data_IF_799797875314
#
_entry.id   IF_799797875314
#
_cell.length_a   1.000
_cell.length_b   1.000
_cell.length_c   1.000
_cell.angle_alpha   90.00
_cell.angle_beta   90.00
_cell.angle_gamma   90.00
#
_symmetry.space_group_name_H-M   'P 1'
#
loop_
_entity.id
_entity.type
_entity.pdbx_description
1 polymer ?
#
# COMPACT_ATOMS: atom_id res chain seq x y z
N UNK A 1 -80.95 26.05 -17.95
CA UNK A 1 -82.15 26.93 -18.36
C UNK A 1 -82.16 27.19 -19.64
N UNK A 2 -80.56 27.66 -20.31
CA UNK A 2 -81.05 27.71 -21.92
C UNK A 2 -80.97 26.55 -22.27
N UNK A 3 -80.20 25.47 -22.64
CA UNK A 3 -80.53 24.16 -23.07
C UNK A 3 -82.21 23.63 -22.51
N UNK A 4 -82.58 23.36 -21.69
CA UNK A 4 -83.93 23.00 -21.22
C UNK A 4 -85.15 23.86 -22.18
N UNK A 5 -84.83 25.17 -22.03
CA UNK A 5 -85.85 26.22 -22.82
C UNK A 5 -85.49 26.16 -24.57
N UNK A 6 -84.48 25.24 -25.01
CA UNK A 6 -83.78 25.28 -26.28
C UNK A 6 -84.66 23.69 -27.07
N UNK A 7 -84.83 22.86 -26.46
CA UNK A 7 -85.10 21.71 -26.20
C UNK A 7 -86.70 21.88 -25.93
N UNK A 8 -87.20 22.34 -25.19
CA UNK A 8 -88.74 23.04 -25.51
C UNK A 8 -89.16 23.57 -26.44
N UNK A 9 -88.26 24.10 -27.62
CA UNK A 9 -89.34 25.44 -28.41
C UNK A 9 -89.12 24.51 -29.58
N UNK A 10 -88.07 23.11 -29.86
CA UNK A 10 -88.02 22.21 -30.94
C UNK A 10 -88.71 20.96 -31.14
N UNK A 11 -89.02 20.51 -29.87
CA UNK A 11 -89.72 19.64 -29.89
C UNK A 11 -90.76 19.68 -28.62
N UNK A 12 -91.96 19.09 -29.45
CA UNK A 12 -93.16 19.11 -28.52
C UNK A 12 -93.23 17.78 -28.21
N UNK A 13 -92.48 18.04 -26.93
CA UNK A 13 -92.20 16.41 -26.33
C UNK A 13 -92.90 17.12 -24.64
N UNK A 14 -93.94 15.90 -24.28
CA UNK A 14 -94.49 16.01 -23.00
C UNK A 14 -93.80 16.45 -21.97
N UNK A 15 -94.47 17.44 -20.99
CA UNK A 15 -93.83 17.71 -19.70
C UNK A 15 -92.32 17.29 -18.85
N UNK A 16 -92.64 15.90 -19.23
CA UNK A 16 -92.46 14.38 -18.20
C UNK A 16 -91.20 14.33 -18.91
N UNK A 17 -91.01 13.96 -20.10
CA UNK A 17 -89.93 13.44 -21.02
C UNK A 17 -88.63 14.66 -21.56
N UNK A 18 -89.17 16.04 -21.37
CA UNK A 18 -88.37 16.88 -21.41
C UNK A 18 -87.52 17.24 -19.88
N UNK A 19 -88.55 17.09 -18.89
CA UNK A 19 -87.40 17.22 -17.13
C UNK A 19 -86.58 15.86 -17.54
N UNK A 20 -87.01 14.36 -17.90
CA UNK A 20 -85.97 13.33 -18.29
C UNK A 20 -84.57 13.90 -18.85
N UNK A 21 -84.99 14.53 -20.04
CA UNK A 21 -83.91 14.73 -21.04
C UNK A 21 -82.65 15.65 -19.94
N UNK A 22 -83.41 16.27 -19.33
CA UNK A 22 -82.77 17.31 -18.78
C UNK A 22 -81.69 16.28 -17.68
N UNK A 23 -82.14 16.09 -16.89
CA UNK A 23 -81.58 15.23 -15.65
C UNK A 23 -80.92 14.01 -15.76
N UNK A 24 -81.15 13.34 -17.42
CA UNK A 24 -79.68 13.01 -17.79
C UNK A 24 -78.71 13.70 -18.54
N UNK A 25 -78.78 14.98 -19.16
CA UNK A 25 -78.33 16.04 -19.44
C UNK A 25 -76.83 16.37 -18.52
N UNK A 26 -77.96 16.52 -17.35
CA UNK A 26 -77.27 16.93 -16.07
C UNK A 26 -76.09 15.47 -15.30
N UNK A 27 -76.53 14.52 -15.54
CA UNK A 27 -75.82 13.77 -14.96
C UNK A 27 -74.61 13.07 -15.98
N UNK A 28 -74.88 13.76 -16.90
CA UNK A 28 -74.13 13.37 -18.16
C UNK A 28 -72.77 14.61 -18.13
N UNK A 29 -73.17 15.52 -17.53
CA UNK A 29 -72.20 16.66 -17.31
C UNK A 29 -72.06 16.66 -16.05
N UNK A 30 -72.04 15.65 -15.28
CA UNK A 30 -71.53 15.22 -13.94
C UNK A 30 -70.36 14.49 -13.94
N UNK A 31 -70.37 13.60 -14.71
CA UNK A 31 -69.71 12.53 -15.38
C UNK A 31 -68.47 12.68 -15.59
N UNK A 32 -68.69 13.73 -17.11
CA UNK A 32 -68.05 14.88 -17.78
C UNK A 32 -67.16 15.53 -16.81
N UNK A 33 -67.30 16.17 -15.87
CA UNK A 33 -66.85 17.30 -15.10
C UNK A 33 -66.05 16.22 -14.15
N UNK A 34 -66.32 15.32 -13.34
CA UNK A 34 -65.56 14.35 -13.01
C UNK A 34 -64.29 13.48 -13.17
N UNK A 35 -64.82 13.29 -14.58
CA UNK A 35 -63.80 12.47 -15.39
C UNK A 35 -62.69 13.39 -15.86
N UNK A 36 -63.05 14.69 -16.09
CA UNK A 36 -61.97 15.94 -16.49
C UNK A 36 -61.53 16.01 -15.07
N UNK A 37 -61.56 16.65 -14.21
CA UNK A 37 -61.20 16.67 -12.88
C UNK A 37 -59.96 15.65 -11.97
N UNK A 38 -60.79 14.34 -12.46
CA UNK A 38 -59.89 13.04 -12.12
C UNK A 38 -58.22 13.41 -12.85
N UNK A 39 -58.76 13.54 -14.56
CA UNK A 39 -57.54 13.11 -15.40
C UNK A 39 -56.59 14.76 -15.21
N UNK A 40 -56.90 15.49 -15.25
CA UNK A 40 -56.19 17.00 -15.31
C UNK A 40 -56.00 16.65 -13.94
N UNK A 41 -56.59 16.91 -12.79
CA UNK A 41 -56.05 17.50 -11.47
C UNK A 41 -55.55 16.00 -10.75
N UNK A 42 -56.36 15.40 -10.04
CA UNK A 42 -56.33 13.84 -9.31
C UNK A 42 -54.86 13.71 -9.59
N UNK A 43 -54.60 12.63 -10.93
CA UNK A 43 -54.06 12.11 -11.57
C UNK A 43 -52.94 12.62 -11.36
N UNK A 44 -52.12 13.74 -11.79
CA UNK A 44 -50.65 14.27 -11.59
C UNK A 44 -50.24 14.64 -10.30
N UNK A 45 -51.37 14.77 -9.21
CA UNK A 45 -51.09 14.82 -7.97
C UNK A 45 -50.37 13.88 -7.76
N UNK A 46 -51.29 13.00 -7.30
CA UNK A 46 -51.55 11.69 -6.88
C UNK A 46 -49.59 11.16 -7.55
N UNK A 47 -49.09 11.03 -8.73
CA UNK A 47 -48.16 10.94 -9.21
C UNK A 47 -46.67 11.73 -8.32
N UNK A 48 -47.04 12.94 -8.98
CA UNK A 48 -46.15 14.42 -8.23
C UNK A 48 -45.93 13.38 -6.34
N UNK A 49 -46.77 13.59 -5.56
CA UNK A 49 -47.09 12.97 -4.38
C UNK A 49 -46.44 11.41 -3.80
N UNK A 50 -46.49 10.75 -5.04
CA UNK A 50 -46.19 8.87 -5.02
C UNK A 50 -44.39 9.36 -5.61
N UNK A 51 -43.85 10.22 -5.85
CA UNK A 51 -42.72 10.65 -6.35
C UNK A 51 -41.62 11.37 -5.20
N UNK A 52 -42.61 12.36 -4.45
CA UNK A 52 -41.87 13.07 -3.29
C UNK A 52 -41.87 12.04 -2.44
N UNK A 53 -42.78 10.60 -2.00
CA UNK A 53 -42.84 9.94 -1.36
C UNK A 53 -41.73 8.67 -1.37
N UNK A 54 -41.46 8.21 -2.49
CA UNK A 54 -39.78 7.80 -2.77
C UNK A 54 -38.50 8.61 -2.06
N UNK A 55 -38.81 9.71 -3.05
CA UNK A 55 -37.51 10.48 -2.70
C UNK A 55 -37.28 10.73 -1.33
N UNK A 56 -38.15 10.98 -0.68
CA UNK A 56 -38.26 10.86 1.02
C UNK A 56 -37.84 10.07 1.79
N UNK A 57 -37.59 8.55 0.59
CA UNK A 57 -37.10 7.29 1.29
C UNK A 57 -35.20 7.07 0.78
N UNK A 58 -35.24 8.00 -0.08
CA UNK A 58 -33.93 8.01 -1.03
C UNK A 58 -34.02 7.04 -2.32
N UNK A 59 -35.18 6.90 -2.57
CA UNK A 59 -35.76 5.83 -3.26
C UNK A 59 -35.87 6.86 -5.05
N UNK A 60 -34.82 6.76 -5.51
CA UNK A 60 -34.85 7.55 -7.01
C UNK A 60 -35.13 7.21 -8.12
N UNK A 61 -35.17 5.47 -8.43
CA UNK A 61 -35.20 4.11 -9.61
C UNK A 61 -36.17 5.02 -10.50
N UNK A 62 -37.30 5.76 -10.59
CA UNK A 62 -37.81 6.00 -11.28
C UNK A 62 -38.67 7.47 -11.28
N UNK A 63 -38.42 8.33 -12.58
CA UNK A 63 -38.58 9.80 -12.74
C UNK A 63 -40.40 9.76 -12.52
N UNK A 64 -40.61 10.76 -11.84
CA UNK A 64 -42.05 11.68 -12.09
C UNK A 64 -42.43 11.38 -13.44
N UNK A 65 -43.40 10.84 -13.96
CA UNK A 65 -44.08 10.50 -15.33
C UNK A 65 -45.22 11.46 -15.67
N UNK A 66 -45.19 12.93 -15.17
CA UNK A 66 -46.26 13.32 -15.63
C UNK A 66 -45.83 14.35 -16.93
N UNK A 67 -46.98 14.42 -17.78
CA UNK A 67 -46.67 14.72 -19.88
C UNK A 67 -47.79 15.86 -19.55
N UNK A 68 -47.87 16.87 -18.92
CA UNK A 68 -48.82 18.31 -18.94
C UNK A 68 -47.60 18.94 -19.13
N UNK A 69 -48.42 20.52 -20.11
CA UNK A 69 -47.95 21.71 -20.67
C UNK A 69 -47.99 22.61 -19.27
N UNK A 70 -48.90 22.31 -18.27
CA UNK A 70 -49.21 23.57 -17.56
C UNK A 70 -48.09 23.26 -16.12
N UNK A 71 -48.30 23.86 -14.93
CA UNK A 71 -47.56 24.13 -13.49
C UNK A 71 -47.71 22.28 -13.03
N UNK A 72 -48.38 21.78 -13.09
CA UNK A 72 -48.04 19.71 -12.72
C UNK A 72 -46.98 19.72 -13.59
N UNK A 73 -46.65 20.01 -15.25
CA UNK A 73 -45.46 19.40 -15.81
C UNK A 73 -44.32 20.26 -15.09
N UNK A 74 -44.21 21.68 -15.51
CA UNK A 74 -42.93 22.32 -14.74
C UNK A 74 -42.81 21.61 -13.50
N UNK A 75 -43.69 21.42 -11.92
CA UNK A 75 -43.24 20.73 -10.94
C UNK A 75 -42.66 19.16 -11.19
N UNK A 76 -43.05 18.68 -11.70
CA UNK A 76 -42.55 17.38 -12.01
C UNK A 76 -41.07 17.34 -12.63
N UNK A 77 -41.05 18.28 -13.84
CA UNK A 77 -39.73 18.42 -14.13
C UNK A 77 -38.55 18.88 -13.17
N UNK A 78 -38.95 20.36 -12.29
CA UNK A 78 -38.09 20.46 -11.50
C UNK A 78 -38.27 19.06 -9.98
N UNK A 79 -38.92 18.28 -9.74
CA UNK A 79 -38.77 17.27 -8.88
C UNK A 79 -37.56 16.31 -9.45
N UNK A 80 -37.84 16.01 -10.65
CA UNK A 80 -36.54 14.99 -11.48
C UNK A 80 -35.44 15.72 -11.42
N UNK A 81 -35.44 16.78 -11.38
CA UNK A 81 -33.90 17.19 -11.69
C UNK A 81 -33.77 17.37 -10.40
N UNK A 82 -34.33 17.61 -9.22
CA UNK A 82 -33.72 17.65 -8.23
C UNK A 82 -33.20 16.41 -7.44
N UNK A 83 -33.88 15.18 -7.75
CA UNK A 83 -33.73 13.80 -7.79
C UNK A 83 -32.85 13.26 -8.09
N UNK A 84 -32.22 14.07 -9.43
CA UNK A 84 -31.49 13.65 -10.20
C UNK A 84 -30.13 14.03 -9.51
N UNK A 85 -29.81 15.41 -9.14
CA UNK A 85 -28.75 16.51 -8.85
C UNK A 85 -28.91 15.14 -7.00
N UNK A 86 -29.54 14.87 -6.27
CA UNK A 86 -29.88 14.54 -4.94
C UNK A 86 -28.98 12.80 -5.40
N UNK A 87 -29.45 12.26 -6.18
CA UNK A 87 -28.99 10.86 -6.25
C UNK A 87 -27.13 10.85 -6.97
N UNK A 88 -26.99 11.94 -7.55
CA UNK A 88 -25.59 12.15 -7.90
C UNK A 88 -24.29 12.79 -7.06
N UNK A 89 -25.36 13.62 -6.10
CA UNK A 89 -24.32 13.77 -4.65
C UNK A 89 -24.43 12.86 -3.58
N UNK A 90 -25.57 11.96 -3.14
CA UNK A 90 -25.37 11.10 -2.67
C UNK A 90 -24.08 9.54 -3.43
N UNK A 91 -23.97 9.65 -4.64
CA UNK A 91 -23.21 8.96 -5.37
C UNK A 91 -21.44 9.24 -5.01
N UNK A 92 -21.48 10.72 -5.07
CA UNK A 92 -20.20 11.22 -4.89
C UNK A 92 -19.91 11.45 -3.66
N UNK A 93 -20.68 11.38 -2.45
CA UNK A 93 -21.12 11.30 -1.17
C UNK A 93 -20.52 9.84 -0.62
N UNK A 94 -20.77 9.16 -1.27
CA UNK A 94 -20.45 7.48 -1.16
C UNK A 94 -18.75 7.19 -1.17
N UNK A 95 -18.58 7.75 -2.94
CA UNK A 95 -16.95 7.36 -3.36
C UNK A 95 -16.28 8.11 -2.21
N UNK A 96 -16.63 9.29 -1.88
CA UNK A 96 -16.01 9.85 -1.07
C UNK A 96 -15.39 9.75 0.04
N UNK A 97 -16.66 8.97 1.17
CA UNK A 97 -16.72 8.13 1.84
C UNK A 97 -15.45 6.67 1.53
N UNK A 98 -16.10 6.31 1.10
CA UNK A 98 -14.97 5.14 0.67
C UNK A 98 -13.26 4.97 0.35
N UNK A 99 -13.59 6.62 -0.38
CA UNK A 99 -11.86 6.98 -0.28
C UNK A 99 -11.33 6.95 1.20
N UNK A 100 -12.15 8.10 1.72
CA UNK A 100 -11.59 8.69 3.41
C UNK A 100 -11.22 7.32 4.53
N UNK A 101 -12.32 6.34 3.94
CA UNK A 101 -11.86 5.45 5.21
C UNK A 101 -10.46 4.71 4.56
N UNK A 102 -10.86 4.42 3.03
CA UNK A 102 -9.45 3.58 2.39
C UNK A 102 -8.13 4.42 2.96
N UNK A 103 -7.92 6.08 2.95
CA UNK A 103 -6.79 6.82 3.33
C UNK A 103 -6.63 6.64 4.81
N UNK A 104 -7.58 6.47 5.73
CA UNK A 104 -7.33 6.54 7.48
C UNK A 104 -7.36 4.97 7.63
N UNK A 105 -7.50 3.94 6.88
CA UNK A 105 -6.74 2.55 6.91
C UNK A 105 -5.41 2.29 6.71
N UNK A 106 -4.66 3.45 6.15
CA UNK A 106 -2.97 3.47 5.05
C UNK A 106 -2.70 4.01 6.14
N UNK A 107 -3.29 5.18 6.60
CA UNK A 107 -2.74 6.11 8.02
C UNK A 107 -2.78 5.16 8.97
N UNK A 108 -3.46 4.85 9.42
CA UNK A 108 -3.47 4.17 10.81
C UNK A 108 -2.20 2.58 10.53
N UNK A 109 -2.33 2.20 9.37
CA UNK A 109 -0.56 1.39 8.76
C UNK A 109 0.43 1.98 9.21
N UNK A 110 0.46 3.05 8.73
CA UNK A 110 1.92 3.63 8.85
C UNK A 110 2.06 4.62 10.22
N UNK A 111 1.26 4.83 10.81
CA UNK A 111 1.32 4.71 12.48
C UNK A 111 1.60 3.58 13.43
N UNK A 112 1.20 2.46 13.12
CA UNK A 112 1.23 1.39 13.48
C UNK A 112 2.62 0.59 13.37
N UNK A 113 3.22 0.83 11.71
CA UNK A 113 4.68 0.61 11.12
C UNK A 113 5.68 1.81 12.14
N UNK A 114 5.64 2.93 11.99
CA UNK A 114 6.04 4.03 13.18
C UNK A 114 6.80 3.65 14.34
N UNK A 115 5.68 3.14 15.39
CA UNK A 115 5.52 2.69 16.58
C UNK A 115 6.44 1.58 16.51
N UNK A 116 6.21 0.58 15.84
CA UNK A 116 6.50 -0.63 16.09
C UNK A 116 8.15 -0.44 15.94
N UNK A 117 8.80 0.73 14.94
CA UNK A 117 10.28 1.03 14.41
C UNK A 117 10.73 1.95 15.89
N UNK A 118 9.93 2.71 16.54
CA UNK A 118 10.63 3.40 17.43
C UNK A 118 10.59 1.98 18.65
N UNK A 119 9.48 1.26 19.17
CA UNK A 119 9.61 0.89 20.33
C UNK A 119 10.85 -0.56 20.07
N UNK A 120 10.93 -1.05 18.41
CA UNK A 120 12.35 -1.83 18.71
C UNK A 120 13.52 -1.00 18.56
N UNK A 121 13.61 0.19 17.98
CA UNK A 121 14.51 1.25 18.53
C UNK A 121 15.09 0.83 19.74
N UNK A 122 14.25 1.68 20.66
CA UNK A 122 14.82 2.09 21.92
C UNK A 122 14.81 0.46 22.68
N UNK A 123 14.60 -0.98 22.33
CA UNK A 123 15.04 -2.00 22.36
C UNK A 123 16.29 -2.60 22.37
N UNK A 124 16.92 -2.18 21.15
CA UNK A 124 18.24 -2.00 20.44
C UNK A 124 19.08 -1.52 21.09
N UNK A 125 18.65 -0.03 21.59
CA UNK A 125 19.62 0.80 22.47
C UNK A 125 19.89 0.11 23.55
N UNK A 126 19.12 0.43 24.08
CA UNK A 126 18.69 -0.20 26.08
C UNK A 126 19.86 -1.32 26.62
N UNK A 127 20.00 -2.07 25.14
CA UNK A 127 20.63 -3.29 25.52
C UNK A 127 22.65 -3.07 25.70
N UNK A 128 22.85 -1.94 24.51
CA UNK A 128 24.58 -1.76 24.25
C UNK A 128 24.60 -0.88 25.97
N UNK A 129 23.76 0.34 26.10
CA UNK A 129 23.61 1.58 27.04
C UNK A 129 23.83 0.67 28.62
N UNK A 130 22.81 -0.61 28.41
CA UNK A 130 22.81 -1.35 30.00
C UNK A 130 24.35 -1.58 29.86
N UNK A 131 24.89 -2.36 29.01
CA UNK A 131 26.42 -3.07 29.40
C UNK A 131 27.60 -2.18 29.38
N UNK A 132 27.17 -1.09 28.44
CA UNK A 132 28.08 0.24 28.65
C UNK A 132 28.45 0.61 30.52
N UNK A 133 27.04 1.12 30.76
CA UNK A 133 26.82 1.01 32.02
C UNK A 133 27.53 0.10 33.51
N UNK A 134 27.18 -0.79 33.23
CA UNK A 134 27.63 -2.59 33.80
C UNK A 134 29.11 -1.84 33.92
N UNK A 135 29.67 -2.16 32.46
CA UNK A 135 31.32 -1.93 32.72
C UNK A 135 31.99 -0.97 33.35
N UNK A 136 31.28 0.10 33.01
CA UNK A 136 31.72 1.66 33.16
C UNK A 136 31.86 1.42 34.93
N UNK A 137 30.75 1.01 35.74
CA UNK A 137 30.64 0.93 37.15
C UNK A 137 31.18 -0.29 37.35
N UNK A 138 31.90 -1.09 36.76
CA UNK A 138 32.65 -1.88 37.13
C UNK A 138 33.97 -1.76 36.90
N UNK A 139 34.19 -1.12 36.45
CA UNK A 139 35.70 -0.32 36.29
C UNK A 139 36.02 0.52 37.75
N UNK A 140 35.04 1.26 38.06
CA UNK A 140 35.29 1.55 39.32
C UNK A 140 36.09 1.48 40.82
N UNK A 141 35.30 -0.30 40.72
CA UNK A 141 35.36 -1.30 41.97
C UNK A 141 36.75 -2.37 41.38
N UNK A 142 36.99 -2.04 40.10
CA UNK A 142 38.09 -3.54 39.53
C UNK A 142 39.39 -2.42 40.10
N UNK A 143 40.72 -3.18 40.40
CA UNK A 143 42.25 -3.35 40.96
C UNK A 143 42.94 -3.87 40.13
N UNK A 144 42.58 -4.50 39.07
CA UNK A 144 43.23 -5.46 38.12
C UNK A 144 43.09 -4.72 36.85
N UNK A 145 44.17 -4.14 36.34
CA UNK A 145 44.67 -3.58 35.28
C UNK A 145 44.41 -4.14 33.99
N UNK A 146 44.23 -5.26 33.58
CA UNK A 146 44.61 -6.12 32.58
C UNK A 146 42.49 -6.37 32.14
N UNK A 147 41.80 -6.64 33.30
CA UNK A 147 40.01 -6.33 33.35
C UNK A 147 40.07 -5.04 33.57
N UNK A 148 40.10 -4.02 33.94
CA UNK A 148 40.02 -2.50 33.41
C UNK A 148 40.14 -2.43 32.04
N UNK A 149 41.41 -2.96 32.27
CA UNK A 149 41.23 -2.23 30.02
C UNK A 149 40.24 -3.45 29.28
N UNK A 150 40.21 -4.65 29.72
CA UNK A 150 38.78 -5.72 28.45
C UNK A 150 37.52 -4.58 29.18
N UNK A 151 37.26 -3.84 30.29
CA UNK A 151 36.43 -3.45 30.35
C UNK A 151 35.85 -2.19 29.62
N UNK A 152 37.27 -1.34 29.11
CA UNK A 152 37.54 -0.06 28.54
C UNK A 152 36.98 -0.78 27.02
N UNK A 153 37.54 -1.63 26.28
CA UNK A 153 37.45 -2.28 25.28
C UNK A 153 36.25 -2.52 24.93
N UNK A 154 35.86 -3.46 25.85
CA UNK A 154 33.70 -3.73 25.65
C UNK A 154 33.22 -1.87 25.83
N UNK A 155 33.28 -1.41 26.13
CA UNK A 155 32.69 -0.18 26.42
C UNK A 155 32.89 0.69 24.83
N UNK A 156 33.88 0.56 24.24
CA UNK A 156 34.47 1.55 23.21
C UNK A 156 33.40 0.40 21.81
N UNK A 157 33.80 -1.04 22.09
CA UNK A 157 33.18 -1.94 20.91
C UNK A 157 31.86 -1.56 20.85
N UNK A 158 30.53 -1.51 22.29
CA UNK A 158 29.75 -1.31 22.28
C UNK A 158 28.84 0.48 21.50
N UNK A 159 30.14 1.57 21.62
CA UNK A 159 29.86 2.77 21.80
C UNK A 159 30.01 2.84 20.18
N UNK A 160 31.16 1.95 19.45
CA UNK A 160 31.21 2.10 18.16
C UNK A 160 30.05 1.46 17.08
N UNK A 161 29.10 0.27 17.85
CA UNK A 161 28.61 -0.42 17.76
C UNK A 161 27.11 0.26 17.55
N UNK A 162 26.47 1.02 18.40
CA UNK A 162 25.39 2.49 18.52
C UNK A 162 25.70 3.05 17.32
N UNK A 163 26.70 3.57 17.33
CA UNK A 163 27.16 4.78 16.27
C UNK A 163 26.59 3.81 14.79
N UNK A 164 26.95 2.80 14.49
CA UNK A 164 26.83 1.99 13.43
C UNK A 164 25.71 1.95 13.11
N UNK A 165 24.38 1.90 14.11
CA UNK A 165 23.38 1.45 14.24
C UNK A 165 22.69 2.83 13.81
N UNK A 166 22.92 3.93 14.58
CA UNK A 166 22.17 4.95 14.51
C UNK A 166 22.48 5.84 12.82
N UNK A 167 23.49 5.26 12.10
CA UNK A 167 24.03 6.05 10.85
C UNK A 167 23.09 4.90 9.93
N UNK A 168 23.05 3.70 10.23
CA UNK A 168 22.69 2.82 9.54
C UNK A 168 21.18 3.58 9.95
N UNK A 169 20.47 3.61 10.39
CA UNK A 169 18.82 4.14 10.73
C UNK A 169 18.64 5.07 10.06
N UNK A 170 19.63 6.26 10.05
CA UNK A 170 19.69 7.44 9.23
C UNK A 170 19.90 7.57 7.97
N UNK A 171 20.74 6.42 7.02
CA UNK A 171 20.64 6.42 5.97
C UNK A 171 19.64 5.65 5.50
N UNK A 172 18.84 4.62 6.01
CA UNK A 172 17.48 3.98 5.79
C UNK A 172 16.35 5.10 5.74
N UNK A 173 16.34 5.46 6.28
CA UNK A 173 15.42 7.05 6.98
C UNK A 173 15.74 7.70 5.51
N UNK A 174 16.75 8.12 5.50
CA UNK A 174 17.21 9.09 4.31
C UNK A 174 16.94 8.31 2.54
N UNK A 175 17.13 7.23 2.67
CA UNK A 175 16.33 6.31 1.47
C UNK A 175 14.88 6.11 1.30
N UNK A 176 13.77 5.98 2.62
CA UNK A 176 13.04 5.95 2.16
C UNK A 176 12.11 7.12 2.61
N UNK A 177 12.42 8.29 2.45
CA UNK A 177 11.70 9.68 2.59
C UNK A 177 12.07 10.48 1.04
N UNK A 178 12.93 9.63 0.08
CA UNK A 178 13.03 9.98 -1.05
C UNK A 178 14.34 11.45 -1.24
N UNK A 179 14.63 11.20 -0.13
CA UNK A 179 15.67 12.58 0.01
C UNK A 179 16.88 11.89 -0.59
N UNK A 180 17.44 10.93 -0.74
CA UNK A 180 18.61 10.31 -1.51
C UNK A 180 18.30 10.43 -3.49
N UNK A 181 18.82 11.34 -3.93
CA UNK A 181 18.58 10.73 -5.51
C UNK A 181 19.81 9.83 -6.12
N UNK A 182 19.08 9.51 -6.73
CA UNK A 182 20.38 7.75 -6.98
C UNK A 182 21.36 8.37 -7.90
N UNK A 183 22.50 8.39 -8.35
CA UNK A 183 23.26 8.92 -8.94
C UNK A 183 24.33 7.47 -9.98
N UNK A 184 23.56 7.16 -11.02
CA UNK A 184 23.76 6.43 -12.15
C UNK A 184 25.06 6.49 -12.52
N UNK A 185 25.93 5.51 -12.80
CA UNK A 185 27.61 5.53 -13.61
C UNK A 185 27.51 4.43 -14.27
N UNK A 186 28.08 4.42 -15.62
CA UNK A 186 28.71 2.96 -16.24
C UNK A 186 29.73 2.54 -15.34
N UNK A 187 29.76 1.67 -14.93
CA UNK A 187 31.40 0.14 -14.53
C UNK A 187 30.73 -0.68 -14.40
N UNK A 188 32.40 -1.56 -14.92
CA UNK A 188 32.31 -2.72 -15.16
C UNK A 188 31.48 -3.64 -13.58
N UNK A 189 30.67 -4.55 -13.08
CA UNK A 189 29.92 -4.90 -12.59
C UNK A 189 31.14 -6.06 -11.87
N UNK A 190 31.50 -6.58 -12.76
CA UNK A 190 32.32 -7.79 -12.24
C UNK A 190 33.57 -7.54 -11.94
N UNK A 191 34.56 -6.79 -11.94
CA UNK A 191 36.05 -5.92 -11.59
C UNK A 191 35.46 -5.40 -9.80
N UNK A 192 34.06 -4.60 -10.14
CA UNK A 192 33.59 -4.19 -8.50
C UNK A 192 33.17 -5.28 -8.01
N UNK A 193 33.11 -6.09 -8.18
CA UNK A 193 32.43 -7.46 -7.15
C UNK A 193 33.51 -8.44 -6.72
N UNK A 194 34.19 -8.09 -7.73
CA UNK A 194 35.93 -8.87 -7.38
C UNK A 194 36.67 -8.18 -5.98
N UNK A 195 36.26 -6.74 -6.23
CA UNK A 195 37.21 -5.65 -5.33
C UNK A 195 36.41 -5.84 -4.29
N UNK A 196 35.30 -5.64 -3.93
CA UNK A 196 34.43 -5.91 -2.81
C UNK A 196 34.22 -6.77 -2.16
N UNK A 197 34.48 -8.18 -2.84
CA UNK A 197 34.28 -9.19 -2.15
C UNK A 197 35.49 -10.00 -1.51
N UNK A 198 36.93 -9.14 -2.67
CA UNK A 198 38.83 -9.49 -2.06
C UNK A 198 38.48 -8.88 -0.65
N UNK A 199 38.31 -7.51 -0.73
CA UNK A 199 37.96 -6.72 0.65
C UNK A 199 37.60 -6.98 2.04
N UNK A 200 36.25 -7.77 1.63
CA UNK A 200 35.40 -8.62 2.89
C UNK A 200 35.75 -10.16 3.02
N UNK A 201 36.57 -10.93 2.62
CA UNK A 201 36.73 -12.12 2.36
C UNK A 201 37.88 -12.99 2.49
N UNK A 202 39.20 -12.07 1.88
CA UNK A 202 40.50 -12.13 2.00
C UNK A 202 41.26 -11.79 3.35
N UNK A 203 40.87 -10.58 3.85
CA UNK A 203 41.80 -10.20 5.29
C UNK A 203 41.30 -10.97 6.33
N UNK A 204 40.85 -11.97 6.38
CA UNK A 204 40.20 -12.79 7.74
C UNK A 204 41.41 -13.74 7.25
N UNK A 205 42.53 -13.85 8.82
CA UNK A 205 43.39 -14.91 8.40
C UNK A 205 42.66 -16.33 9.42
N UNK A 206 41.20 -16.56 9.33
CA UNK A 206 40.65 -17.92 10.04
C UNK A 206 39.18 -17.92 9.23
N UNK A 207 39.15 -17.67 8.21
CA UNK A 207 37.84 -18.23 7.64
C UNK A 207 37.91 -19.87 8.18
N UNK A 208 36.85 -20.53 8.22
CA UNK A 208 36.62 -21.92 8.82
C UNK A 208 35.41 -22.21 7.93
N UNK A 209 35.60 -21.92 6.49
CA UNK A 209 34.73 -21.74 4.99
C UNK A 209 35.68 -21.84 3.92
N UNK A 210 34.89 -22.73 2.76
CA UNK A 210 35.45 -22.50 1.40
C UNK A 210 34.96 -21.35 0.66
N UNK A 211 35.33 -20.86 0.04
CA UNK A 211 34.93 -19.84 -0.32
C UNK A 211 34.75 -20.35 -2.46
N UNK A 212 33.86 -20.25 -3.23
CA UNK A 212 34.24 -20.48 -4.30
C UNK A 212 33.65 -19.19 -5.20
N UNK A 213 34.25 -18.71 -6.09
CA UNK A 213 33.91 -17.46 -7.34
C UNK A 213 33.40 -18.46 -8.75
N UNK A 214 32.21 -17.85 -8.95
CA UNK A 214 32.01 -17.97 -10.47
C UNK A 214 31.37 -16.64 -11.38
N UNK A 215 32.27 -16.09 -11.72
CA UNK A 215 32.15 -14.94 -12.39
C UNK A 215 32.71 -15.11 -14.11
N UNK A 216 32.01 -14.23 -14.78
CA UNK A 216 32.21 -14.29 -15.97
C UNK A 216 33.67 -13.91 -16.74
N UNK A 217 34.31 -14.50 -17.62
CA UNK A 217 36.22 -13.92 -17.46
C UNK A 217 36.39 -12.55 -18.31
N UNK A 218 35.18 -12.00 -18.78
CA UNK A 218 34.68 -10.99 -19.44
C UNK A 218 34.34 -9.62 -18.71
N UNK A 219 34.21 -8.24 -18.92
CA UNK A 219 34.12 -7.43 -18.61
C UNK A 219 32.42 -6.93 -19.42
N UNK A 220 31.59 -7.17 -17.66
CA UNK A 220 30.30 -6.41 -17.53
C UNK A 220 30.19 -5.67 -17.44
N UNK A 221 29.56 -4.19 -18.00
CA UNK A 221 28.92 -2.92 -17.96
C UNK A 221 27.81 -3.07 -17.57
N UNK A 222 27.00 -2.42 -16.33
CA UNK A 222 25.97 -1.97 -15.94
C UNK A 222 26.10 0.06 -15.51
N UNK A 223 24.84 0.64 -15.84
CA UNK A 223 24.08 1.21 -15.50
C UNK A 223 23.71 1.27 -14.20
N UNK A 224 24.24 1.95 -12.59
CA UNK A 224 23.35 2.26 -11.06
C UNK A 224 23.86 2.97 -10.37
N UNK A 225 23.46 3.02 -9.36
CA UNK A 225 24.48 3.89 -8.25
C UNK A 225 24.73 2.84 -7.95
N UNK A 226 26.44 3.19 -8.09
CA UNK A 226 27.74 2.23 -7.84
C UNK A 226 28.23 2.63 -5.89
N UNK A 227 27.88 3.62 -5.31
CA UNK A 227 28.03 3.53 -4.33
C UNK A 227 26.78 2.65 -3.18
N UNK A 228 25.57 3.05 -3.57
CA UNK A 228 24.84 2.38 -2.97
C UNK A 228 24.96 0.92 -4.12
N UNK A 229 25.55 0.26 -4.75
CA UNK A 229 25.20 -1.10 -5.38
C UNK A 229 26.77 -2.24 -3.98
N UNK A 230 27.54 -1.36 -3.97
CA UNK A 230 28.22 -1.48 -2.90
C UNK A 230 27.80 -1.88 -1.70
N UNK A 231 27.23 -0.95 -1.06
CA UNK A 231 26.23 -0.85 0.44
C UNK A 231 25.24 -2.10 0.42
N UNK A 232 24.76 -2.31 -1.08
CA UNK A 232 24.05 -3.95 -0.95
C UNK A 232 25.16 -5.03 -1.10
N UNK A 233 26.16 -4.71 -1.92
CA UNK A 233 26.96 -5.99 -2.08
C UNK A 233 27.81 -6.15 -0.23
N UNK A 234 28.35 -5.17 0.18
CA UNK A 234 28.74 -4.81 1.65
C UNK A 234 27.84 -5.85 2.71
N UNK A 235 26.26 -5.78 2.37
CA UNK A 235 25.57 -6.22 3.42
C UNK A 235 25.11 -7.39 2.56
N UNK A 236 25.09 -7.90 1.75
CA UNK A 236 24.61 -9.65 1.59
C UNK A 236 25.83 -10.67 1.86
N UNK A 237 26.82 -9.96 1.57
CA UNK A 237 28.14 -10.65 1.90
C UNK A 237 28.67 -10.98 3.21
N UNK A 238 28.51 -10.23 3.80
CA UNK A 238 28.76 -9.91 5.41
C UNK A 238 27.56 -10.74 5.88
N UNK A 239 26.24 -10.72 5.34
CA UNK A 239 25.34 -11.65 5.81
C UNK A 239 25.30 -13.11 5.48
N UNK A 240 25.74 -13.08 4.21
CA UNK A 240 26.37 -14.69 3.43
C UNK A 240 27.38 -15.15 4.99
N UNK A 241 28.63 -14.51 4.87
CA UNK A 241 29.47 -14.43 6.13
C UNK A 241 29.23 -15.41 7.37
N UNK A 242 28.58 -14.43 8.06
CA UNK A 242 28.01 -14.73 9.39
C UNK A 242 26.85 -15.76 9.05
N UNK A 243 26.29 -16.02 8.36
CA UNK A 243 25.76 -17.64 8.39
C UNK A 243 26.10 -18.80 7.33
N UNK A 244 27.08 -18.62 7.07
CA UNK A 244 27.66 -19.79 6.24
C UNK A 244 28.37 -20.80 7.71
N UNK A 245 28.28 -22.26 7.60
CA UNK A 245 28.49 -23.17 8.33
C UNK A 245 30.04 -23.19 8.23
N UNK A 246 30.55 -23.80 9.90
CA UNK A 246 31.93 -23.97 9.92
C UNK A 246 32.56 -24.95 8.61
N UNK A 247 33.13 -25.12 8.01
CA UNK A 247 33.75 -26.00 7.22
C UNK A 247 32.60 -25.94 5.98
N UNK A 248 31.67 -24.96 5.83
CA UNK A 248 30.83 -24.54 4.63
C UNK A 248 31.24 -23.99 3.43
N UNK A 249 30.14 -23.77 2.34
CA UNK A 249 30.65 -23.58 1.16
C UNK A 249 30.00 -22.20 1.11
N UNK A 250 30.51 -20.80 1.04
CA UNK A 250 30.20 -19.54 0.59
C UNK A 250 30.49 -19.39 -1.20
N UNK A 251 29.48 -19.12 -1.66
CA UNK A 251 29.86 -19.18 -3.49
C UNK A 251 29.37 -17.69 -3.48
N UNK A 252 29.78 -16.91 -4.35
CA UNK A 252 29.31 -16.09 -5.36
C UNK A 252 29.39 -16.20 -6.39
N UNK A 253 28.26 -16.03 -7.63
CA UNK A 253 28.45 -16.23 -8.43
C UNK A 253 27.43 -14.73 -9.18
N UNK A 254 28.35 -14.46 -10.71
CA UNK A 254 27.25 -13.31 -11.74
C UNK A 254 27.55 -14.51 -12.80
N UNK A 255 25.98 -14.11 -13.22
CA UNK A 255 25.84 -14.88 -14.40
C UNK A 255 24.88 -13.59 -15.31
N UNK A 256 25.98 -14.00 -16.85
CA UNK A 256 25.28 -12.84 -17.84
C UNK A 256 23.96 -13.62 -18.42
N UNK A 257 23.03 -13.67 -18.61
CA UNK A 257 21.71 -14.19 -19.70
C UNK A 257 20.82 -13.17 -19.92
N UNK A 258 20.13 -12.83 -21.01
CA UNK A 258 19.10 -12.30 -21.74
C UNK A 258 19.67 -10.87 -21.51
N UNK A 259 20.46 -10.30 -21.45
CA UNK A 259 21.04 -8.92 -21.44
C UNK A 259 21.01 -8.65 -19.70
N UNK A 260 20.59 -9.68 -18.55
CA UNK A 260 20.72 -9.18 -17.76
C UNK A 260 22.22 -10.07 -16.92
N UNK A 261 22.81 -9.19 -15.80
CA UNK A 261 23.48 -9.66 -15.25
C UNK A 261 22.85 -10.18 -13.86
N UNK A 262 22.87 -11.71 -13.16
CA UNK A 262 22.84 -11.70 -12.38
C UNK A 262 23.38 -12.60 -11.25
N UNK A 263 22.89 -11.48 -10.07
CA UNK A 263 23.89 -11.75 -8.85
C UNK A 263 23.71 -13.14 -7.92
N UNK A 264 24.34 -14.04 -7.67
CA UNK A 264 24.12 -14.21 -6.12
C UNK A 264 24.57 -14.62 -5.19
N UNK A 265 24.73 -15.03 -4.20
CA UNK A 265 25.37 -15.43 -3.03
C UNK A 265 24.55 -16.42 -1.88
N UNK A 266 25.39 -17.54 -2.07
CA UNK A 266 24.60 -18.84 -1.94
C UNK A 266 25.66 -18.71 0.08
N UNK A 267 25.17 -18.97 0.82
CA UNK A 267 25.87 -19.48 2.44
C UNK A 267 25.28 -20.94 2.89
N UNK A 268 26.31 -22.00 2.81
CA UNK A 268 26.03 -23.41 3.46
C UNK A 268 25.49 -23.21 4.95
N UNK A 269 24.55 -23.78 5.23
CA UNK A 269 23.78 -23.43 6.63
C UNK A 269 22.31 -23.59 7.10
N UNK A 270 21.73 -23.14 7.84
CA UNK A 270 20.87 -23.52 8.16
C UNK A 270 19.36 -22.64 7.02
N UNK A 271 18.36 -23.42 6.74
CA UNK A 271 17.64 -23.16 5.85
C UNK A 271 16.65 -21.75 6.64
N UNK A 272 16.12 -20.74 6.05
CA UNK A 272 15.01 -20.34 6.71
C UNK A 272 13.93 -20.58 6.41
N UNK A 273 12.71 -20.76 7.41
CA UNK A 273 11.49 -21.08 7.40
C UNK A 273 11.13 -20.52 6.66
N UNK A 274 9.91 -21.42 5.21
CA UNK A 274 9.55 -19.98 4.68
C UNK A 274 8.39 -19.08 5.04
N UNK A 275 8.07 -19.24 5.76
CA UNK A 275 7.03 -18.27 6.68
C UNK A 275 7.78 -17.17 6.79
N UNK A 276 8.99 -16.92 7.10
CA UNK A 276 10.13 -16.24 7.50
C UNK A 276 11.00 -15.55 6.90
N UNK A 277 11.24 -16.28 5.25
CA UNK A 277 11.61 -15.56 4.05
C UNK A 277 10.58 -14.16 3.87
N UNK A 278 9.81 -13.97 3.25
CA UNK A 278 9.31 -12.71 3.17
C UNK A 278 9.79 -11.59 3.90
N UNK A 279 9.78 -11.94 5.65
CA UNK A 279 9.97 -11.18 6.52
C UNK A 279 11.62 -10.96 7.33
N UNK A 280 12.45 -11.51 5.92
CA UNK A 280 14.20 -11.00 6.85
C UNK A 280 13.91 -9.51 6.21
N UNK A 281 13.60 -9.36 4.80
CA UNK A 281 13.49 -7.58 4.22
C UNK A 281 13.44 -6.39 4.89
N UNK A 282 12.25 -7.33 6.10
CA UNK A 282 11.60 -6.05 7.13
C UNK A 282 12.63 -5.91 7.97
N UNK A 283 12.61 -4.52 8.67
CA UNK A 283 13.23 -3.52 9.32
C UNK A 283 13.41 -4.29 10.94
N UNK A 284 14.45 -3.77 11.44
CA UNK A 284 14.63 -4.95 12.70
C UNK A 284 14.42 -6.45 12.79
N UNK A 285 14.28 -7.25 11.71
CA UNK A 285 13.34 -8.68 11.52
C UNK A 285 14.97 -9.72 11.96
N UNK A 286 14.89 -10.30 13.24
CA UNK A 286 16.11 -10.76 13.03
C UNK A 286 15.70 -12.42 13.39
N UNK A 287 15.80 -13.68 13.31
CA UNK A 287 15.45 -15.02 13.97
C UNK A 287 15.86 -14.68 15.58
N UNK A 288 14.77 -15.82 16.57
CA UNK A 288 15.45 -15.58 17.80
C UNK A 288 16.54 -15.87 18.28
N UNK A 289 17.18 -17.01 17.42
CA UNK A 289 17.90 -18.64 17.04
C UNK A 289 19.19 -18.11 16.60
N UNK A 290 19.35 -17.15 15.79
CA UNK A 290 20.62 -16.80 15.26
C UNK A 290 21.79 -16.58 16.30
N UNK A 291 22.74 -17.14 15.53
CA UNK A 291 23.77 -17.43 16.60
C UNK A 291 24.83 -15.70 16.72
N UNK A 292 24.18 -15.02 15.98
CA UNK A 292 24.79 -13.64 15.77
C UNK A 292 23.82 -12.40 15.97
N UNK A 293 24.83 -11.40 16.06
CA UNK A 293 23.82 -9.95 17.12
C UNK A 293 24.58 -9.14 15.74
N UNK A 294 23.74 -9.08 14.68
CA UNK A 294 23.43 -7.71 14.19
C UNK A 294 22.33 -7.01 14.13
N UNK A 295 21.95 -5.64 13.59
CA UNK A 295 21.24 -4.75 13.84
C UNK A 295 19.57 -5.01 12.74
N UNK A 296 19.65 -5.89 12.16
CA UNK A 296 18.68 -6.49 11.31
C UNK A 296 17.71 -5.46 10.53
N UNK A 297 19.32 -4.66 10.40
CA UNK A 297 18.74 -3.39 9.21
C UNK A 297 19.95 -3.77 7.53
N UNK A 298 20.58 -4.65 7.66
CA UNK A 298 21.18 -4.55 6.65
C UNK A 298 20.36 -5.38 5.41
N UNK A 299 19.52 -6.15 5.45
CA UNK A 299 18.68 -6.60 4.29
C UNK A 299 17.33 -5.72 4.07
N UNK A 300 16.65 -4.87 5.11
CA UNK A 300 16.01 -3.89 4.68
C UNK A 300 16.68 -3.08 3.65
N UNK A 301 17.89 -2.58 4.09
CA UNK A 301 18.76 -1.19 2.94
C UNK A 301 19.22 -1.94 1.98
N UNK A 302 19.43 -3.83 1.66
CA UNK A 302 19.68 -3.96 0.58
C UNK A 302 18.04 -4.09 -0.58
N UNK A 303 16.63 -4.44 0.38
CA UNK A 303 15.70 -4.06 -0.62
C UNK A 303 15.30 -3.06 -0.72
N UNK A 304 15.54 -1.81 0.28
CA UNK A 304 15.28 -0.32 -0.23
C UNK A 304 15.99 0.35 -1.42
N UNK A 305 17.72 0.28 -1.90
CA UNK A 305 18.38 0.51 -2.30
C UNK A 305 17.81 -0.21 -3.61
N UNK A 306 17.78 -1.82 -3.58
CA UNK A 306 17.35 -2.08 -5.14
C UNK A 306 15.67 -1.76 -5.59
N UNK A 307 15.00 -1.68 -4.77
CA UNK A 307 13.08 -1.68 -4.78
C UNK A 307 13.53 0.64 -5.34
N UNK A 308 14.53 0.76 -5.37
CA UNK A 308 14.68 2.61 -5.59
C UNK A 308 15.07 2.16 -7.14
N UNK A 309 15.87 1.39 -7.85
CA UNK A 309 16.16 0.97 -8.80
C UNK A 309 15.44 0.03 -9.73
N UNK A 310 14.14 -0.04 -9.32
CA UNK A 310 13.29 -1.26 -10.13
C UNK A 310 14.18 -2.34 -10.53
N UNK A 311 15.33 -3.19 -9.38
CA UNK A 311 15.84 -4.14 -9.49
C UNK A 311 15.02 -5.25 -9.00
N UNK A 312 15.02 -6.35 -9.83
CA UNK A 312 14.65 -7.43 -9.03
C UNK A 312 15.73 -8.02 -8.04
N UNK A 313 15.10 -8.80 -6.44
CA UNK A 313 16.13 -9.23 -5.87
C UNK A 313 15.05 -10.29 -5.04
N UNK A 314 15.73 -11.27 -4.24
CA UNK A 314 15.16 -12.20 -3.43
C UNK A 314 15.78 -12.76 -2.57
N UNK A 315 15.62 -13.80 -1.60
CA UNK A 315 16.00 -15.32 -0.86
C UNK A 315 15.54 -16.27 -1.30
N UNK A 316 16.09 -17.17 -1.15
CA UNK A 316 15.94 -19.02 -1.79
C UNK A 316 16.26 -19.55 -0.91
N UNK A 317 15.72 -20.73 -0.29
CA UNK A 317 16.62 -21.96 0.28
C UNK A 317 16.89 -22.98 -0.69
N UNK A 318 18.23 -23.63 -0.77
CA UNK A 318 18.50 -24.63 -1.68
C UNK A 318 18.53 -25.89 -0.70
N UNK A 319 19.39 -26.98 -1.31
CA UNK A 319 19.16 -28.22 0.44
C UNK A 319 19.81 -28.01 1.33
N UNK A 320 20.76 -27.21 1.43
CA UNK A 320 21.89 -27.35 2.42
C UNK A 320 22.03 -26.01 2.76
N UNK A 321 21.22 -24.79 2.30
CA UNK A 321 21.46 -23.70 2.51
C UNK A 321 20.86 -22.34 2.12
N UNK A 322 20.86 -21.39 1.89
CA UNK A 322 20.35 -20.53 1.75
C UNK A 322 21.16 -19.47 0.38
N UNK A 323 20.30 -19.02 -0.90
CA UNK A 323 20.48 -18.31 -1.56
C UNK A 323 19.92 -16.62 -1.46
N UNK A 324 20.28 -15.86 -1.57
CA UNK A 324 20.40 -14.35 -1.93
C UNK A 324 20.97 -13.75 -2.98
N UNK A 325 19.94 -12.92 -3.82
CA UNK A 325 20.03 -12.78 -5.34
C UNK A 325 19.61 -11.59 -5.59
N UNK A 326 20.06 -11.02 -7.08
CA UNK A 326 19.32 -9.84 -7.74
C UNK A 326 19.49 -9.66 -9.12
N UNK A 327 19.24 -8.94 -9.95
CA UNK A 327 19.15 -8.89 -10.77
C UNK A 327 19.26 -7.59 -12.10
N UNK A 328 20.46 -7.06 -13.07
CA UNK A 328 20.91 -6.13 -13.07
C UNK A 328 20.72 -5.69 -14.44
N UNK A 329 20.11 -4.89 -15.37
CA UNK A 329 20.73 -4.63 -16.62
C UNK A 329 21.58 -4.45 -17.20
N UNK A 330 22.43 -4.73 -18.20
CA UNK A 330 23.63 -5.16 -18.70
C UNK A 330 23.39 -3.98 -20.07
N UNK A 331 24.55 -2.98 -20.09
CA UNK A 331 24.87 -2.12 -20.62
C UNK A 331 26.30 -2.71 -21.85
N UNK A 332 25.61 -2.47 -23.38
CA UNK A 332 26.81 -2.54 -23.97
C UNK A 332 28.05 -1.50 -24.55
#
# INVERSE_FOLDING_TARGET
MLFSYLISIRLPLEEDISFLLWVIFVILLVIIIDYLLGRFISDPISKICEMAHRAARLDFSQPCKVTSKDEFGELADNLNKMSENLQDTLAKLEKANIRLEKDVQQERKLLRERKELTDRLSHEMKTPIGVIRAYAEGIQDETDEGKRQKYSEIIISETERMGILIETLLDLSALENGAVSLMPERFDFVEFVETIAGRLLIDMPETDFELQYELPEHKVFVCTDKLRMEQVLNNLIVNAKKNVSPKGILRLSLIEQDNMLHFSIYNQGASIPPEKLPKIWEKFYRDKNAKYNGSGLGLAIVAQILSMQDLEYGAENLSDGVRFFFSVPTIK
#
